data_IF_716782622719
#
_entry.id   IF_716782622719
#
_cell.length_a   1.000
_cell.length_b   1.000
_cell.length_c   1.000
_cell.angle_alpha   90.00
_cell.angle_beta   90.00
_cell.angle_gamma   90.00
#
_symmetry.space_group_name_H-M   'P 1'
#
loop_
_entity.id
_entity.type
_entity.pdbx_description
1 polymer ?
#
# COMPACT_ATOMS: atom_id res chain seq x y z
N UNK A 1 -44.99 -19.88 31.66
CA UNK A 1 -44.64 -19.52 30.47
C UNK A 1 -42.72 -18.75 30.79
N UNK A 2 -41.91 -19.89 30.35
CA UNK A 2 -40.72 -20.18 30.45
C UNK A 2 -40.56 -19.32 29.10
N UNK A 3 -39.61 -17.87 28.56
CA UNK A 3 -38.99 -17.54 27.64
C UNK A 3 -37.90 -17.87 27.85
N UNK A 4 -37.31 -19.25 26.47
CA UNK A 4 -35.96 -19.22 26.88
C UNK A 4 -35.32 -18.39 26.09
N UNK A 5 -34.41 -18.02 26.54
CA UNK A 5 -33.28 -17.03 26.19
C UNK A 5 -32.15 -17.77 25.05
N UNK A 6 -32.40 -17.75 23.93
CA UNK A 6 -31.60 -18.21 22.81
C UNK A 6 -30.33 -18.26 23.04
N UNK A 7 -29.07 -18.80 23.26
CA UNK A 7 -28.00 -19.05 23.84
C UNK A 7 -27.49 -18.50 22.38
N UNK A 8 -26.85 -16.96 21.83
CA UNK A 8 -26.00 -17.60 20.90
C UNK A 8 -24.88 -18.40 20.97
N UNK A 9 -24.87 -19.04 19.63
CA UNK A 9 -23.32 -19.98 19.36
C UNK A 9 -22.15 -19.32 20.29
N UNK A 10 -21.50 -19.23 21.27
CA UNK A 10 -20.10 -18.43 21.74
C UNK A 10 -18.76 -18.59 20.60
N UNK A 11 -19.35 -20.07 19.70
CA UNK A 11 -18.01 -20.44 19.08
C UNK A 11 -17.79 -20.13 17.80
N UNK A 12 -19.39 -18.55 17.11
CA UNK A 12 -19.16 -18.21 15.75
C UNK A 12 -18.56 -16.98 16.02
N UNK A 13 -18.53 -16.44 17.61
CA UNK A 13 -18.21 -14.99 17.91
C UNK A 13 -16.69 -15.50 17.67
N UNK A 14 -15.84 -16.30 18.49
CA UNK A 14 -14.49 -16.59 18.79
C UNK A 14 -13.78 -16.46 16.90
N UNK A 15 -14.37 -17.46 16.53
CA UNK A 15 -14.11 -17.61 14.66
C UNK A 15 -14.08 -16.48 13.71
N UNK A 16 -15.18 -15.87 13.95
CA UNK A 16 -14.78 -14.10 13.21
C UNK A 16 -13.90 -13.28 13.81
N UNK A 17 -13.58 -13.68 15.33
CA UNK A 17 -12.25 -12.64 15.44
C UNK A 17 -11.36 -13.15 14.81
N UNK A 18 -10.32 -14.42 15.27
CA UNK A 18 -9.96 -15.33 14.57
C UNK A 18 -9.56 -14.84 13.24
N UNK A 19 -10.23 -14.86 12.66
CA UNK A 19 -10.43 -14.50 11.26
C UNK A 19 -9.95 -13.12 10.68
N UNK A 20 -11.05 -12.14 11.34
CA UNK A 20 -10.05 -10.82 11.12
C UNK A 20 -9.26 -10.17 11.84
N UNK A 21 -8.86 -10.35 12.70
CA UNK A 21 -6.86 -10.44 13.45
C UNK A 21 -6.18 -11.26 12.07
N UNK A 22 -6.41 -12.62 12.50
CA UNK A 22 -5.86 -13.15 10.78
C UNK A 22 -5.50 -12.61 9.94
N UNK A 23 -6.31 -12.15 9.49
CA UNK A 23 -6.41 -11.32 7.66
C UNK A 23 -5.50 -10.13 8.29
N UNK A 24 -5.60 -9.27 9.06
CA UNK A 24 -5.06 -8.37 9.76
C UNK A 24 -3.49 -8.64 9.24
N UNK A 25 -3.06 -9.24 10.31
CA UNK A 25 -1.83 -10.27 10.47
C UNK A 25 -0.99 -10.27 8.78
N UNK A 26 -2.08 -11.07 8.43
CA UNK A 26 -1.36 -12.05 7.53
C UNK A 26 -1.32 -10.29 6.30
N UNK A 27 -2.20 -9.61 5.90
CA UNK A 27 -1.86 -8.13 5.56
C UNK A 27 -0.29 -7.59 6.18
N UNK A 28 0.02 -7.50 7.62
CA UNK A 28 1.21 -6.68 7.90
C UNK A 28 2.04 -7.28 7.40
N UNK A 29 2.18 -8.75 7.67
CA UNK A 29 3.06 -9.88 7.00
C UNK A 29 3.82 -9.44 5.43
N UNK A 30 2.51 -9.46 4.35
CA UNK A 30 2.86 -9.36 3.59
C UNK A 30 3.29 -7.78 3.35
N UNK A 31 3.16 -7.33 3.69
CA UNK A 31 3.95 -5.89 3.77
C UNK A 31 5.00 -5.61 3.62
N UNK A 32 5.53 -6.29 5.11
CA UNK A 32 6.93 -6.30 5.78
C UNK A 32 7.89 -7.52 4.58
N UNK A 33 7.09 -8.32 4.27
CA UNK A 33 7.81 -9.01 3.21
C UNK A 33 7.72 -7.78 1.99
N UNK A 34 6.92 -7.91 1.16
CA UNK A 34 6.92 -6.85 0.63
C UNK A 34 8.14 -6.01 -0.13
N UNK A 35 7.89 -4.96 1.20
CA UNK A 35 8.72 -3.87 1.34
C UNK A 35 10.33 -4.33 1.54
N UNK A 36 10.15 -5.43 2.28
CA UNK A 36 12.07 -5.72 2.20
C UNK A 36 12.47 -6.37 0.89
N UNK A 37 11.82 -7.30 0.16
CA UNK A 37 12.30 -7.25 -0.63
C UNK A 37 12.52 -6.24 -1.91
N UNK A 38 11.57 -5.01 -2.13
CA UNK A 38 11.35 -3.95 -2.30
C UNK A 38 13.12 -3.12 -2.39
N UNK A 39 13.02 -2.65 -0.85
CA UNK A 39 14.48 -2.43 -0.26
C UNK A 39 15.71 -3.14 -0.94
N UNK A 40 15.56 -4.67 -1.04
CA UNK A 40 16.86 -5.48 -1.47
C UNK A 40 16.78 -5.35 -2.67
N UNK A 41 15.86 -5.03 -3.41
CA UNK A 41 15.89 -5.51 -4.87
C UNK A 41 16.29 -3.48 -5.25
N UNK A 42 15.88 -2.97 -5.16
CA UNK A 42 16.30 -1.22 -4.69
C UNK A 42 17.69 -1.15 -4.57
N UNK A 43 18.29 -2.04 -3.77
CA UNK A 43 19.44 -1.91 -3.20
C UNK A 43 20.90 -2.97 -4.05
N UNK A 44 20.13 -3.98 -4.72
CA UNK A 44 20.76 -4.55 -5.84
C UNK A 44 21.07 -3.79 -7.02
N UNK A 45 19.91 -3.22 -7.67
CA UNK A 45 20.11 -2.70 -8.93
C UNK A 45 20.81 -1.31 -8.71
N UNK A 46 20.91 -1.07 -7.88
CA UNK A 46 22.24 0.18 -7.41
C UNK A 46 23.61 -0.38 -7.21
N UNK A 47 23.94 -1.27 -7.64
CA UNK A 47 24.84 -1.71 -7.59
C UNK A 47 25.43 -1.32 -9.19
N UNK A 48 27.24 -0.71 -8.97
CA UNK A 48 27.59 0.29 -10.26
C UNK A 48 27.67 -1.07 -11.18
N UNK A 49 27.45 -2.23 -11.75
CA UNK A 49 27.73 -2.85 -12.67
C UNK A 49 25.72 -3.48 -13.27
N UNK A 50 25.38 -2.71 -12.74
CA UNK A 50 23.49 -3.01 -13.17
C UNK A 50 22.82 -1.93 -13.63
N UNK A 51 22.47 -0.77 -12.45
CA UNK A 51 21.93 0.56 -12.82
C UNK A 51 21.71 1.51 -11.74
N UNK A 52 22.77 2.60 -11.83
CA UNK A 52 22.96 3.51 -11.05
C UNK A 52 22.35 4.78 -10.71
N UNK A 53 20.95 4.44 -10.83
CA UNK A 53 19.81 5.11 -11.03
C UNK A 53 18.46 5.20 -10.32
N UNK A 54 18.83 4.86 -9.03
CA UNK A 54 17.36 5.06 -7.84
C UNK A 54 15.90 5.62 -8.46
N UNK A 55 16.63 6.63 -9.09
CA UNK A 55 15.48 7.75 -9.03
C UNK A 55 14.87 7.23 -10.42
N UNK A 56 15.38 6.68 -11.72
CA UNK A 56 14.75 5.80 -12.49
C UNK A 56 13.74 4.79 -12.27
N UNK A 57 14.40 4.03 -11.06
CA UNK A 57 13.23 2.76 -11.10
C UNK A 57 12.56 3.23 -9.60
N UNK A 58 12.53 4.76 -9.09
CA UNK A 58 11.53 4.93 -8.01
C UNK A 58 10.34 5.68 -8.85
N UNK A 59 10.82 6.30 -10.30
CA UNK A 59 9.38 6.73 -11.25
C UNK A 59 9.24 5.84 -11.47
N UNK A 60 9.82 4.55 -11.59
CA UNK A 60 9.37 3.47 -13.07
C UNK A 60 7.93 2.58 -11.29
N UNK A 61 8.24 2.72 -10.51
CA UNK A 61 7.98 2.00 -9.51
C UNK A 61 5.81 2.87 -9.23
N UNK A 62 6.20 4.64 -9.17
CA UNK A 62 5.20 4.82 -9.43
C UNK A 62 4.54 5.10 -10.33
N UNK A 63 4.90 4.81 -11.36
CA UNK A 63 4.08 4.45 -12.69
C UNK A 63 3.43 3.29 -12.83
N UNK A 64 4.25 2.36 -12.59
CA UNK A 64 3.55 0.71 -12.68
C UNK A 64 2.87 0.79 -11.56
N UNK A 65 2.55 1.10 -10.69
CA UNK A 65 1.73 1.14 -9.07
C UNK A 65 0.33 1.89 -9.73
N UNK A 66 0.28 3.34 -9.96
CA UNK A 66 -0.66 4.01 -11.30
C UNK A 66 -1.15 3.32 -12.00
N UNK A 67 -0.33 2.84 -12.98
CA UNK A 67 -1.02 2.41 -14.66
C UNK A 67 -1.60 0.66 -14.19
N UNK A 68 -1.38 -0.07 -12.75
CA UNK A 68 -2.13 -1.21 -12.38
C UNK A 68 -3.22 -0.54 -10.99
N UNK A 69 -3.52 0.18 -11.10
CA UNK A 69 -4.27 0.98 -10.33
C UNK A 69 -5.68 1.16 -11.16
N UNK A 70 -4.78 1.96 -12.13
CA UNK A 70 -5.71 2.18 -13.40
C UNK A 70 -6.53 1.08 -14.37
N UNK A 71 -5.48 0.50 -14.58
CA UNK A 71 -5.67 -1.18 -15.37
C UNK A 71 -6.98 -1.78 -14.61
N UNK A 72 -6.54 -1.89 -12.34
CA UNK A 72 -7.49 -2.66 -12.28
C UNK A 72 -8.69 -1.93 -11.63
N UNK A 73 -9.15 -0.79 -11.89
CA UNK A 73 -10.11 0.10 -12.19
C UNK A 73 -10.95 -0.12 -13.22
N UNK A 74 -10.36 -0.11 -14.35
CA UNK A 74 -10.72 -1.03 -15.80
C UNK A 74 -11.72 -2.04 -15.66
N UNK A 75 -10.97 -2.66 -14.83
CA UNK A 75 -11.13 -4.44 -15.20
C UNK A 75 -11.73 -4.80 -13.79
N UNK A 76 -11.95 -4.37 -13.04
CA UNK A 76 -13.10 -4.46 -11.49
C UNK A 76 -13.18 -3.20 -10.82
N UNK A 77 -14.34 -2.58 -11.62
CA UNK A 77 -14.33 -1.17 -10.24
C UNK A 77 -14.98 -1.30 -9.13
N UNK A 78 -15.44 -2.57 -8.91
CA UNK A 78 -16.24 -3.25 -7.33
C UNK A 78 -15.56 -3.49 -6.57
N UNK A 79 -13.85 -3.00 -7.01
CA UNK A 79 -13.28 -3.02 -5.99
C UNK A 79 -12.66 -2.14 -5.55
N UNK A 80 -13.15 -0.63 -5.99
CA UNK A 80 -12.94 0.76 -5.84
C UNK A 80 -14.49 1.06 -5.37
N UNK A 81 -14.64 1.01 -4.11
CA UNK A 81 -16.27 1.59 -3.88
C UNK A 81 -16.42 2.92 -3.70
N UNK A 82 -15.22 3.54 -3.11
CA UNK A 82 -14.77 4.91 -2.69
C UNK A 82 -14.83 5.70 -3.79
N UNK A 83 -14.87 4.80 -5.55
CA UNK A 83 -14.84 5.64 -6.77
C UNK A 83 -16.08 6.44 -6.56
N UNK A 84 -17.34 5.58 -5.97
CA UNK A 84 -18.98 5.65 -6.64
C UNK A 84 -19.11 7.20 -5.59
N UNK A 85 -18.51 6.92 -4.68
CA UNK A 85 -18.68 8.14 -3.17
C UNK A 85 -18.52 9.20 -4.04
N UNK A 86 -17.02 9.14 -5.02
CA UNK A 86 -16.44 10.84 -5.57
C UNK A 86 -17.20 10.88 -6.89
N UNK A 87 -18.08 10.29 -7.07
CA UNK A 87 -18.77 10.96 -8.40
C UNK A 87 -19.08 12.07 -8.65
N UNK A 88 -18.42 13.03 -9.44
CA UNK A 88 -18.67 14.57 -9.22
C UNK A 88 -18.28 15.49 -8.73
N UNK A 89 -17.55 15.10 -7.57
CA UNK A 89 -16.22 15.69 -6.58
C UNK A 89 -14.88 15.68 -7.44
N UNK A 90 -14.78 14.90 -8.63
CA UNK A 90 -13.16 14.65 -8.96
C UNK A 90 -12.34 16.25 -9.11
N UNK A 91 -12.62 16.66 -9.77
CA UNK A 91 -12.19 18.07 -9.54
C UNK A 91 -11.86 18.60 -7.69
N UNK A 92 -13.01 19.06 -7.17
CA UNK A 92 -12.24 19.85 -6.19
C UNK A 92 -11.59 18.37 -5.49
N UNK A 93 -11.51 17.15 -5.15
CA UNK A 93 -10.99 16.45 -4.70
C UNK A 93 -9.35 16.41 -5.15
N UNK A 94 -9.13 16.39 -6.36
CA UNK A 94 -7.68 16.98 -7.09
C UNK A 94 -7.25 18.15 -6.44
N UNK A 95 -8.29 19.10 -6.12
CA UNK A 95 -7.47 20.41 -6.40
C UNK A 95 -6.34 20.07 -4.17
N UNK A 96 -6.86 18.72 -3.31
CA UNK A 96 -6.82 18.90 -2.03
C UNK A 96 -5.06 17.80 -2.49
N UNK A 97 -5.63 16.35 -3.65
CA UNK A 97 -4.83 15.41 -3.79
C UNK A 97 -3.03 15.93 -4.39
N UNK A 98 -3.55 16.69 -5.50
CA UNK A 98 -2.21 17.28 -5.98
C UNK A 98 -1.28 17.88 -4.95
N UNK A 99 -1.17 18.67 -3.98
CA UNK A 99 -0.57 19.25 -3.07
C UNK A 99 0.06 17.97 -1.93
N UNK A 100 -0.37 17.06 -1.80
CA UNK A 100 -0.71 16.39 -1.26
C UNK A 100 0.45 14.79 -1.95
N UNK A 101 0.04 14.68 -3.12
CA UNK A 101 1.01 14.00 -3.59
C UNK A 101 2.79 13.90 -4.12
N UNK A 102 2.45 15.28 -4.34
CA UNK A 102 3.75 16.19 -4.75
C UNK A 102 4.78 15.99 -3.58
N UNK A 103 3.52 16.37 -2.46
CA UNK A 103 4.90 16.43 -0.85
C UNK A 103 5.61 14.65 -0.54
N UNK A 104 4.43 14.12 -1.16
CA UNK A 104 4.38 12.65 -1.09
C UNK A 104 5.83 12.12 -2.12
N UNK A 105 5.54 12.81 -3.30
CA UNK A 105 6.55 12.49 -4.42
C UNK A 105 8.14 12.76 -3.99
N UNK A 106 7.71 14.44 -3.40
CA UNK A 106 9.59 14.57 -2.62
C UNK A 106 9.84 13.97 -1.81
N UNK A 107 9.07 13.59 -0.66
CA UNK A 107 9.47 12.89 0.40
C UNK A 107 10.38 11.32 0.02
N UNK A 108 9.25 10.48 -1.15
CA UNK A 108 9.96 9.63 -1.81
C UNK A 108 11.25 9.72 -2.77
N UNK A 109 11.24 10.67 -3.34
CA UNK A 109 12.65 10.82 -4.01
C UNK A 109 13.40 11.28 -2.52
N UNK A 110 13.24 11.91 -1.93
CA UNK A 110 14.67 11.89 -0.86
C UNK A 110 15.04 10.53 0.05
N UNK A 111 13.58 10.22 0.13
CA UNK A 111 14.04 8.73 0.66
C UNK A 111 15.21 7.41 0.27
N UNK A 112 14.68 8.08 -1.26
CA UNK A 112 15.28 7.21 -2.40
C UNK A 112 16.72 7.16 -2.47
N UNK A 113 16.95 8.78 -2.19
CA UNK A 113 18.14 9.36 -2.44
C UNK A 113 19.05 8.92 -1.14
N UNK A 114 18.84 8.83 0.10
CA UNK A 114 19.42 8.35 1.09
C UNK A 114 20.09 7.25 1.25
N UNK A 115 19.52 6.20 0.81
CA UNK A 115 20.05 5.02 -0.07
C UNK A 115 22.07 5.31 -0.67
N UNK A 116 21.81 6.00 -1.19
CA UNK A 116 22.88 6.33 -2.14
C UNK A 116 23.94 6.83 -0.72
N UNK A 117 23.33 7.42 0.40
CA UNK A 117 24.20 7.84 1.44
C UNK A 117 24.34 7.05 2.59
N UNK A 118 23.37 6.42 3.18
CA UNK A 118 23.82 5.58 4.50
C UNK A 118 23.37 4.44 4.08
N UNK A 119 23.71 3.57 4.95
CA UNK A 119 23.41 1.94 5.09
C UNK A 119 21.96 1.51 5.52
N UNK A 120 21.14 0.67 5.55
CA UNK A 120 19.55 0.47 5.64
C UNK A 120 19.27 0.87 6.89
N UNK A 121 20.79 0.29 8.17
CA UNK A 121 20.17 0.18 9.36
C UNK A 121 20.36 1.67 9.80
N UNK A 122 20.75 2.20 9.45
CA UNK A 122 20.88 3.92 10.22
C UNK A 122 19.12 4.58 10.07
N UNK A 123 18.03 3.97 8.85
CA UNK A 123 17.57 4.74 8.36
C UNK A 123 16.16 4.18 8.68
N UNK A 124 16.16 2.76 9.74
CA UNK A 124 15.34 2.50 10.73
C UNK A 124 14.52 3.11 11.65
#
# INVERSE_FOLDING_TARGET
MHSSAAAAPMGASCWSILTVYGRRLAICIAYIAVSSVLIRFNKHMMEKDVFPHALALSACHMFVSSAWCWLLYLLAPSLFPSMEATKGQRLDLAKWFVPISLLFAVCLFGSNQAYLYCSVTFLQ
#
